data_IF_165493141359
#
_entry.id   IF_165493141359
#
_cell.length_a   1.000
_cell.length_b   1.000
_cell.length_c   1.000
_cell.angle_alpha   90.00
_cell.angle_beta   90.00
_cell.angle_gamma   90.00
#
_symmetry.space_group_name_H-M   'P 1'
#
loop_
_entity.id
_entity.type
_entity.pdbx_description
1 polymer ?
#
# COMPACT_ATOMS: atom_id res chain seq x y z
N UNK A 1 12.51 -2.05 -13.10
CA UNK A 1 11.81 -1.21 -12.38
C UNK A 1 10.50 -1.60 -11.84
N UNK A 2 10.23 -1.50 -10.58
CA UNK A 2 8.89 -2.01 -10.06
C UNK A 2 7.68 -1.31 -10.75
N UNK A 3 6.34 -2.10 -11.08
CA UNK A 3 5.35 -1.38 -11.72
C UNK A 3 4.17 -1.28 -10.67
N UNK A 4 3.44 -0.58 -10.04
CA UNK A 4 1.69 -1.31 -9.14
C UNK A 4 1.20 -2.00 -10.43
N UNK A 5 0.97 -2.92 -10.30
CA UNK A 5 -0.16 -4.10 -10.78
C UNK A 5 -1.27 -3.23 -11.29
N UNK A 6 -1.78 -2.93 -10.19
CA UNK A 6 -3.29 -1.77 -10.03
C UNK A 6 -3.57 -0.35 -10.74
N UNK A 7 -2.19 0.69 -10.40
CA UNK A 7 -2.16 1.46 -11.78
C UNK A 7 -1.39 2.07 -12.79
N UNK A 8 -0.18 1.04 -12.76
CA UNK A 8 0.56 0.69 -13.60
C UNK A 8 1.64 2.03 -13.95
N UNK A 9 1.56 2.83 -13.07
CA UNK A 9 2.68 3.55 -12.30
C UNK A 9 3.93 3.10 -11.69
N UNK A 10 5.19 3.16 -12.42
CA UNK A 10 6.22 2.94 -12.39
C UNK A 10 7.10 3.56 -11.34
N UNK A 11 7.58 2.99 -9.88
CA UNK A 11 8.38 3.71 -8.59
C UNK A 11 9.84 2.92 -8.69
N UNK A 12 10.90 3.60 -8.53
CA UNK A 12 11.85 2.47 -7.86
C UNK A 12 11.61 2.14 -6.24
N UNK A 13 11.91 0.84 -6.00
CA UNK A 13 12.27 0.18 -5.05
C UNK A 13 12.07 1.06 -3.42
N UNK A 14 12.68 2.40 -3.10
CA UNK A 14 12.69 2.85 -1.90
C UNK A 14 12.24 4.37 -2.29
N UNK A 15 11.11 4.21 -3.43
CA UNK A 15 9.65 4.95 -3.39
C UNK A 15 8.78 4.50 -3.02
N UNK A 16 8.82 2.84 -2.88
CA UNK A 16 7.14 1.98 -2.06
C UNK A 16 7.45 2.55 -0.23
N UNK A 17 5.83 2.30 -0.46
CA UNK A 17 5.53 2.98 1.01
C UNK A 17 5.43 1.62 1.59
N UNK A 18 5.86 1.43 3.24
CA UNK A 18 5.57 0.42 3.76
C UNK A 18 3.69 0.80 4.10
N UNK A 19 2.98 -0.55 4.09
CA UNK A 19 2.16 0.05 3.98
C UNK A 19 1.25 -1.23 4.92
N UNK A 20 0.36 -1.64 5.47
CA UNK A 20 -0.39 -2.29 6.35
C UNK A 20 -1.05 -3.39 5.29
N UNK A 21 -1.34 -4.52 5.61
CA UNK A 21 -2.06 -5.53 4.90
C UNK A 21 -3.47 -5.26 4.90
N UNK A 22 -3.72 -4.99 3.88
CA UNK A 22 -5.40 -4.51 3.25
C UNK A 22 -6.35 -5.26 4.04
N UNK A 23 -6.78 -4.99 5.03
CA UNK A 23 -7.87 -5.78 5.51
C UNK A 23 -9.24 -5.45 5.19
N UNK A 24 -10.41 -5.91 5.53
CA UNK A 24 -11.66 -5.34 5.02
C UNK A 24 -12.32 -4.28 5.90
N UNK A 25 -11.60 -3.96 7.31
CA UNK A 25 -11.95 -3.12 7.98
C UNK A 25 -10.89 -1.54 7.71
N UNK A 26 -9.67 -1.53 7.43
CA UNK A 26 -9.18 -0.66 6.59
C UNK A 26 -9.30 -0.26 5.19
N UNK A 27 -9.94 -1.39 4.26
CA UNK A 27 -10.78 -0.64 3.43
C UNK A 27 -11.74 -0.14 3.56
N UNK A 28 -12.56 -0.30 4.28
CA UNK A 28 -13.76 0.57 5.02
C UNK A 28 -12.85 1.93 5.42
N UNK A 29 -12.10 1.80 6.19
CA UNK A 29 -11.53 3.80 6.86
C UNK A 29 -10.69 4.10 5.79
N UNK A 30 -10.37 3.42 4.93
CA UNK A 30 -9.15 4.12 3.77
C UNK A 30 -10.67 4.78 2.56
N UNK A 31 -11.86 3.96 2.34
CA UNK A 31 -12.82 4.36 1.69
C UNK A 31 -13.21 5.41 2.47
N UNK A 32 -13.64 5.87 3.67
CA UNK A 32 -14.57 6.66 3.99
C UNK A 32 -13.92 7.89 4.60
N UNK A 33 -12.83 7.73 5.35
CA UNK A 33 -11.74 8.27 5.76
C UNK A 33 -10.25 9.06 5.40
N UNK A 34 -10.69 8.24 3.95
CA UNK A 34 -8.55 8.07 3.10
C UNK A 34 -7.48 7.83 3.58
N UNK A 35 -6.97 7.52 3.01
CA UNK A 35 -5.58 6.50 3.53
C UNK A 35 -4.93 6.96 4.48
N UNK A 36 -4.67 8.44 4.59
CA UNK A 36 -3.89 8.82 6.03
C UNK A 36 -4.38 8.41 7.23
N UNK A 37 -5.78 8.65 7.31
CA UNK A 37 -6.68 8.09 8.63
C UNK A 37 -6.38 6.60 8.81
N UNK A 38 -6.70 5.68 7.90
CA UNK A 38 -6.75 4.36 7.93
C UNK A 38 -4.89 4.23 8.04
N UNK A 39 -3.71 4.51 7.61
CA UNK A 39 -2.72 4.34 8.13
C UNK A 39 -2.40 4.58 9.56
N UNK A 40 -2.69 5.85 10.19
CA UNK A 40 -2.76 6.12 11.62
C UNK A 40 -3.61 4.85 12.32
N UNK A 41 -4.40 4.64 12.27
CA UNK A 41 -5.68 3.64 12.26
C UNK A 41 -5.23 1.98 12.66
N UNK A 42 -4.49 1.87 11.63
CA UNK A 42 -3.58 0.63 11.54
C UNK A 42 -2.61 0.78 12.50
N UNK A 43 -1.64 1.68 12.65
CA UNK A 43 -0.67 2.01 13.66
C UNK A 43 -1.21 1.99 14.82
N UNK A 44 -2.43 2.45 15.33
CA UNK A 44 -3.08 2.71 17.09
C UNK A 44 -3.33 1.06 17.20
N UNK A 45 -3.94 0.68 16.35
CA UNK A 45 -4.89 -1.19 16.83
C UNK A 45 -3.39 -2.28 16.49
N UNK A 46 -2.16 -1.81 16.02
CA UNK A 46 -1.13 -2.74 15.99
C UNK A 46 -0.68 -3.49 15.07
N UNK A 47 -1.51 -2.76 13.72
CA UNK A 47 -1.76 -3.77 11.89
C UNK A 47 -0.04 -3.89 11.91
N UNK A 48 0.31 -4.91 11.76
CA UNK A 48 1.95 -5.31 10.91
C UNK A 48 2.08 -4.50 9.45
N UNK A 49 2.71 -3.78 9.47
CA UNK A 49 3.05 -3.04 8.38
C UNK A 49 4.40 -4.11 7.38
N UNK A 50 3.67 -4.95 6.63
CA UNK A 50 4.75 -6.02 6.19
C UNK A 50 4.73 -5.75 4.47
N UNK A 51 3.99 -5.07 4.32
CA UNK A 51 3.91 -4.92 2.58
C UNK A 51 4.63 -3.72 2.48
N UNK A 52 5.43 -4.01 1.33
CA UNK A 52 5.77 -2.72 0.07
C UNK A 52 4.57 -2.52 -0.84
N UNK A 53 3.72 -1.09 -0.65
CA UNK A 53 2.71 -1.76 -1.29
C UNK A 53 3.08 0.62 -2.12
N UNK A 54 2.16 0.10 -3.66
CA UNK A 54 2.25 1.58 -4.01
C UNK A 54 2.21 2.69 -3.68
N UNK A 55 2.54 4.15 -3.18
CA UNK A 55 2.30 5.02 -2.19
C UNK A 55 0.82 5.70 -2.84
N UNK A 56 0.10 5.27 -4.26
CA UNK A 56 -0.86 5.89 -4.86
C UNK A 56 -2.51 4.95 -4.40
N UNK A 57 -1.73 3.68 -5.24
CA UNK A 57 -2.70 2.66 -5.60
C UNK A 57 -3.35 1.89 -4.28
N UNK A 58 -2.44 1.40 -3.55
CA UNK A 58 -2.22 0.79 -2.75
C UNK A 58 -2.71 -0.46 -3.29
N UNK A 59 -2.14 -0.77 -4.44
CA UNK A 59 -1.84 -1.92 -5.06
C UNK A 59 -0.64 -2.66 -4.90
N UNK A 60 -0.25 -3.97 -5.25
CA UNK A 60 1.28 -4.98 -5.00
C UNK A 60 2.00 -3.59 -6.08
N UNK A 61 3.17 -3.46 -5.36
CA UNK A 61 3.90 -2.49 -5.60
C UNK A 61 4.96 -3.43 -6.58
N UNK A 62 5.16 -4.82 -6.45
CA UNK A 62 6.23 -5.48 -6.88
C UNK A 62 6.24 -6.14 -7.54
N UNK A 63 5.86 -6.08 -8.60
CA UNK A 63 5.84 -6.96 -10.05
C UNK A 63 7.17 -6.74 -10.07
N UNK A 64 8.06 -7.78 -9.96
CA UNK A 64 9.49 -8.39 -10.69
C UNK A 64 9.49 -8.14 -12.43
N UNK A 65 10.24 -7.10 -12.77
CA UNK A 65 10.23 -7.55 -14.46
C UNK A 65 11.28 -8.69 -14.24
N UNK A 66 10.87 -9.85 -14.80
CA UNK A 66 11.61 -10.90 -15.21
C UNK A 66 11.74 -10.80 -16.36
N UNK A 67 13.49 -10.66 -16.86
CA UNK A 67 14.11 -10.24 -18.01
C UNK A 67 13.92 -11.18 -19.48
#
# INVERSE_FOLDING_TARGET
>A
MTCCAKCGKRYPLHMLDAKPTMTFWLHLVSLFRGQKFMLQYAADHGYDFGRLECRVCYGDGYVEDHP
#
